data_IF_538141051651
#
_entry.id   IF_538141051651
#
_cell.length_a   1.000
_cell.length_b   1.000
_cell.length_c   1.000
_cell.angle_alpha   90.00
_cell.angle_beta   90.00
_cell.angle_gamma   90.00
#
_symmetry.space_group_name_H-M   'P 1'
#
loop_
_entity.id
_entity.type
_entity.pdbx_description
1 polymer ?
#
# COMPACT_ATOMS: atom_id res chain seq x y z
N UNK A 1 -5.61 27.08 4.92
CA UNK A 1 -6.63 27.11 5.27
C UNK A 1 -6.77 25.85 5.76
N UNK A 2 -6.90 25.05 3.86
CA UNK A 2 -7.19 23.64 4.52
C UNK A 2 -5.61 22.89 4.34
N UNK A 3 -4.92 23.34 4.12
CA UNK A 3 -3.44 22.76 4.32
C UNK A 3 -2.68 22.68 5.52
N UNK A 4 -3.08 23.68 6.25
CA UNK A 4 -2.27 24.24 7.88
C UNK A 4 -3.38 23.50 8.70
N UNK A 5 -4.42 22.94 8.00
CA UNK A 5 -6.13 21.81 8.45
C UNK A 5 -5.49 20.67 8.81
N UNK A 6 -4.68 20.42 7.07
CA UNK A 6 -3.99 19.27 7.29
C UNK A 6 -2.94 18.76 7.86
N UNK A 7 -2.04 19.98 8.48
CA UNK A 7 -1.00 19.56 8.93
C UNK A 7 -1.13 19.23 10.48
N UNK A 8 -2.14 20.36 11.20
CA UNK A 8 -2.47 19.91 12.58
C UNK A 8 -3.01 18.66 12.54
N UNK A 9 -4.12 18.16 11.70
CA UNK A 9 -4.03 16.47 12.16
C UNK A 9 -3.31 15.31 11.90
N UNK A 10 -2.13 16.06 10.91
CA UNK A 10 -1.16 15.26 10.60
C UNK A 10 -0.45 14.91 12.06
N UNK A 11 -0.36 16.16 12.25
CA UNK A 11 0.38 16.75 13.52
C UNK A 11 -0.26 15.10 14.59
N UNK A 12 -0.96 15.79 14.78
CA UNK A 12 -2.12 15.01 16.41
C UNK A 12 -1.82 13.52 15.97
N UNK A 13 -1.88 12.94 14.69
CA UNK A 13 -1.96 11.71 14.24
C UNK A 13 -0.93 10.91 15.07
N UNK A 14 0.47 11.81 14.31
CA UNK A 14 2.09 11.28 14.24
C UNK A 14 2.29 11.48 15.67
N UNK A 15 1.46 11.89 16.35
CA UNK A 15 2.01 11.89 18.01
C UNK A 15 1.47 10.88 18.84
N UNK A 16 -0.14 9.84 18.09
CA UNK A 16 -0.66 9.33 19.32
C UNK A 16 -1.03 8.39 18.56
N UNK A 17 -0.40 7.88 17.04
CA UNK A 17 -0.43 7.00 16.67
C UNK A 17 0.55 6.05 17.10
N UNK A 18 0.09 4.74 17.94
CA UNK A 18 1.01 3.19 18.54
C UNK A 18 1.72 2.97 17.35
N UNK A 19 2.99 2.46 17.34
CA UNK A 19 3.17 1.71 16.03
C UNK A 19 2.42 0.44 16.05
N UNK A 20 2.21 -0.46 14.69
CA UNK A 20 1.14 -1.39 14.45
C UNK A 20 1.63 -2.65 15.08
N UNK A 21 2.62 -2.92 15.46
CA UNK A 21 3.00 -4.06 16.21
C UNK A 21 2.44 -4.16 17.44
N UNK A 22 2.30 -2.68 18.30
CA UNK A 22 1.98 -2.54 19.54
C UNK A 22 0.51 -2.69 19.67
N UNK A 23 -0.11 -2.38 18.60
CA UNK A 23 -2.11 -2.86 17.88
C UNK A 23 -1.63 -4.68 18.51
N UNK A 24 -0.79 -5.25 17.28
CA UNK A 24 -0.80 -6.68 17.30
C UNK A 24 -0.62 -7.17 18.92
N UNK A 25 0.34 -7.13 19.51
CA UNK A 25 0.22 -7.94 20.72
C UNK A 25 -0.91 -7.07 21.83
N UNK A 26 -1.48 -5.95 21.24
CA UNK A 26 -2.60 -5.93 22.15
C UNK A 26 -3.65 -6.55 21.88
N UNK A 27 -4.19 -7.08 20.32
CA UNK A 27 -5.08 -7.28 20.17
C UNK A 27 -4.37 -9.37 20.46
N UNK A 28 -3.91 -9.53 20.10
CA UNK A 28 -2.83 -11.03 20.69
C UNK A 28 -3.25 -11.18 22.37
N UNK A 29 -3.08 -9.87 23.14
CA UNK A 29 -3.78 -10.68 25.03
C UNK A 29 -4.75 -10.39 24.59
N UNK A 30 -6.04 -9.37 24.24
CA UNK A 30 -7.22 -9.44 24.42
C UNK A 30 -7.32 -11.04 23.45
N UNK A 31 -7.47 -11.01 22.31
CA UNK A 31 -7.80 -12.13 22.00
C UNK A 31 -7.73 -13.80 23.07
N UNK A 32 -6.38 -13.69 23.64
CA UNK A 32 -6.34 -14.74 24.57
C UNK A 32 -6.92 -14.88 25.45
N UNK A 33 -6.89 -13.93 26.24
CA UNK A 33 -8.16 -13.54 27.30
C UNK A 33 -9.53 -13.85 27.18
N UNK A 34 -10.39 -13.23 25.76
CA UNK A 34 -11.03 -13.69 25.44
C UNK A 34 -11.61 -15.38 25.39
N UNK A 35 -10.87 -15.54 24.28
CA UNK A 35 -10.95 -17.16 24.29
C UNK A 35 -10.94 -18.44 25.80
N UNK A 36 -9.73 -17.43 26.90
CA UNK A 36 -9.52 -18.36 28.32
C UNK A 36 -11.15 -17.93 28.73
N UNK A 37 -11.37 -16.83 28.49
CA UNK A 37 -12.26 -16.47 29.75
C UNK A 37 -14.22 -16.79 28.82
N UNK A 38 -14.21 -17.04 27.84
CA UNK A 38 -15.58 -17.27 26.96
C UNK A 38 -15.61 -18.36 26.12
N UNK A 39 -14.18 -18.94 26.11
CA UNK A 39 -14.34 -20.33 25.41
C UNK A 39 -14.03 -21.32 26.00
N UNK A 40 -13.34 -21.29 27.71
CA UNK A 40 -12.99 -21.97 28.45
C UNK A 40 -11.73 -22.85 27.78
N UNK A 41 -11.20 -22.32 26.83
CA UNK A 41 -9.87 -22.64 26.00
C UNK A 41 -8.72 -22.77 27.64
N UNK A 42 -7.97 -23.82 26.97
CA UNK A 42 -6.99 -24.00 28.23
C UNK A 42 -5.41 -23.12 27.94
N UNK A 43 -4.60 -22.96 28.70
CA UNK A 43 -3.53 -22.37 28.67
C UNK A 43 -2.93 -22.94 27.77
N UNK A 44 -2.94 -24.07 27.47
CA UNK A 44 -1.75 -24.72 26.61
C UNK A 44 -2.45 -24.89 24.78
N UNK A 45 -3.57 -24.77 24.91
CA UNK A 45 -4.10 -24.76 23.66
C UNK A 45 -4.06 -23.24 23.17
N UNK A 46 -4.28 -22.14 24.10
CA UNK A 46 -4.09 -20.95 23.36
C UNK A 46 -2.85 -20.35 23.02
N UNK A 47 -1.69 -21.17 23.71
CA UNK A 47 -0.28 -21.39 22.85
C UNK A 47 0.11 -22.02 21.78
N UNK A 48 -0.64 -23.19 22.26
CA UNK A 48 -0.60 -24.11 20.47
C UNK A 48 -1.34 -23.39 19.55
N UNK A 49 -2.65 -22.56 19.76
CA UNK A 49 -3.24 -21.89 18.41
C UNK A 49 -2.52 -20.85 18.31
N UNK A 50 -1.99 -19.70 18.71
CA UNK A 50 -0.78 -18.58 18.07
C UNK A 50 -0.22 -19.20 17.71
N UNK A 51 0.62 -20.16 18.36
CA UNK A 51 1.51 -20.86 17.46
C UNK A 51 1.58 -21.37 16.08
N UNK A 52 0.37 -21.43 15.91
CA UNK A 52 0.08 -22.49 14.77
C UNK A 52 -0.12 -20.96 13.62
N UNK A 53 -1.24 -20.35 14.52
CA UNK A 53 -1.50 -18.90 13.59
C UNK A 53 -0.81 -17.67 13.28
N UNK A 54 0.49 -18.37 13.49
CA UNK A 54 1.78 -17.39 13.46
C UNK A 54 2.56 -17.59 12.02
N UNK A 55 2.44 -18.52 11.70
CA UNK A 55 3.48 -18.75 10.55
C UNK A 55 2.34 -18.57 9.57
N UNK A 56 0.86 -18.65 9.66
CA UNK A 56 0.36 -18.42 8.45
C UNK A 56 0.54 -17.06 7.38
N UNK A 57 0.49 -16.21 8.04
CA UNK A 57 0.90 -14.97 7.19
C UNK A 57 2.35 -14.65 6.75
N UNK A 58 3.35 -15.85 7.66
CA UNK A 58 4.99 -15.98 6.79
C UNK A 58 4.86 -15.81 5.53
N UNK A 59 4.32 -16.74 4.81
CA UNK A 59 4.25 -16.24 2.96
C UNK A 59 3.78 -15.34 2.66
N UNK A 60 2.67 -15.02 3.22
CA UNK A 60 1.94 -13.65 2.89
C UNK A 60 3.21 -12.22 2.59
N UNK A 61 3.39 -12.36 4.35
CA UNK A 61 4.67 -11.14 4.26
C UNK A 61 6.02 -11.05 3.60
N UNK A 62 6.16 -12.46 3.24
CA UNK A 62 7.75 -12.56 2.06
C UNK A 62 6.50 -12.10 0.21
N UNK A 63 5.53 -12.33 0.60
CA UNK A 63 5.23 -11.68 -0.70
C UNK A 63 5.24 -10.25 -0.72
N UNK A 64 4.47 -9.47 0.30
CA UNK A 64 4.65 -8.62 0.29
C UNK A 64 6.15 -7.39 0.32
N UNK A 65 7.05 -8.06 1.23
CA UNK A 65 8.39 -7.95 1.30
C UNK A 65 9.45 -7.91 -0.61
N UNK A 66 8.71 -8.84 -0.55
CA UNK A 66 9.32 -9.32 -2.18
C UNK A 66 9.08 -8.00 -3.26
N UNK A 67 7.61 -7.89 -2.91
CA UNK A 67 6.98 -6.99 -3.84
C UNK A 67 7.43 -5.66 -3.67
N UNK A 68 7.56 -4.85 -2.78
CA UNK A 68 8.41 -3.80 -2.03
C UNK A 68 9.72 -3.79 -2.58
N UNK A 69 10.39 -4.35 -2.14
CA UNK A 69 12.06 -4.68 -2.61
C UNK A 69 12.17 -4.41 -3.83
N UNK A 70 11.48 -5.20 -4.65
CA UNK A 70 11.64 -5.35 -6.07
C UNK A 70 11.28 -4.46 -7.30
N UNK A 71 9.91 -4.13 -6.63
CA UNK A 71 9.79 -2.72 -6.96
C UNK A 71 10.68 -1.49 -6.83
N UNK A 72 10.81 -1.52 -5.60
CA UNK A 72 12.24 -0.11 -5.42
C UNK A 72 13.03 -0.46 -5.84
N UNK A 73 13.81 -1.62 -5.96
CA UNK A 73 14.96 -1.91 -6.81
C UNK A 73 14.84 -1.46 -8.35
N UNK A 74 13.84 -1.65 -9.01
CA UNK A 74 13.63 -1.56 -9.74
C UNK A 74 13.14 0.09 -10.43
N UNK A 75 12.76 0.77 -9.44
CA UNK A 75 12.76 2.38 -9.70
C UNK A 75 14.02 3.23 -9.14
N UNK A 76 15.11 2.89 -8.78
CA UNK A 76 16.19 2.62 -8.74
C UNK A 76 17.15 2.73 -9.97
N UNK A 77 16.71 1.49 -10.54
CA UNK A 77 17.41 1.18 -11.89
C UNK A 77 17.89 2.39 -12.90
N UNK A 78 18.92 2.06 -13.36
CA UNK A 78 19.26 3.13 -14.81
C UNK A 78 18.39 3.25 -15.63
N UNK A 79 17.77 2.21 -16.02
CA UNK A 79 16.60 1.82 -17.33
C UNK A 79 15.58 2.11 -17.21
N UNK A 80 15.09 2.26 -15.72
CA UNK A 80 13.80 3.02 -15.59
C UNK A 80 14.29 4.48 -15.90
N UNK A 81 15.03 5.28 -14.99
CA UNK A 81 15.70 6.14 -15.08
C UNK A 81 15.58 6.99 -16.84
N UNK A 82 16.40 6.58 -17.32
CA UNK A 82 16.07 6.95 -18.86
C UNK A 82 14.99 6.61 -19.64
N UNK A 83 14.19 5.71 -19.17
CA UNK A 83 12.72 5.91 -19.50
C UNK A 83 12.30 6.87 -19.54
N UNK A 84 11.92 7.08 -17.89
CA UNK A 84 11.09 8.07 -17.22
C UNK A 84 12.00 9.54 -18.35
N UNK A 85 12.79 9.75 -18.17
CA UNK A 85 14.03 11.00 -18.84
C UNK A 85 13.24 11.04 -20.42
N UNK A 86 12.95 9.66 -20.89
CA UNK A 86 12.10 10.00 -22.31
C UNK A 86 11.19 10.59 -22.39
N UNK A 87 10.62 9.68 -21.19
CA UNK A 87 9.11 9.82 -21.11
C UNK A 87 8.79 11.77 -20.83
N UNK A 88 9.40 12.27 -20.19
CA UNK A 88 9.15 13.96 -20.24
C UNK A 88 9.46 14.62 -21.08
N UNK A 89 10.35 14.06 -22.65
CA UNK A 89 10.24 15.04 -23.70
C UNK A 89 8.61 15.27 -24.26
N UNK A 90 7.94 14.28 -23.60
CA UNK A 90 6.63 14.61 -24.31
C UNK A 90 5.67 14.88 -23.04
N UNK A 91 6.02 14.32 -21.85
CA UNK A 91 4.98 15.22 -20.39
C UNK A 91 5.85 16.23 -20.09
N UNK A 92 5.01 17.73 -20.11
CA UNK A 92 5.96 18.84 -20.05
C UNK A 92 5.36 19.52 -18.81
N UNK A 93 3.88 19.38 -18.71
CA UNK A 93 3.38 20.02 -17.69
C UNK A 93 2.49 19.35 -16.62
N UNK A 94 2.25 20.24 -15.36
CA UNK A 94 1.55 19.15 -13.95
C UNK A 94 0.33 18.70 -14.32
N UNK A 95 -0.79 18.97 -15.11
CA UNK A 95 -1.87 19.00 -15.57
C UNK A 95 -1.50 17.15 -16.40
N UNK A 96 -0.40 17.78 -17.31
CA UNK A 96 -0.37 15.78 -17.98
C UNK A 96 -0.02 14.77 -17.46
N UNK A 97 1.31 15.29 -16.23
CA UNK A 97 1.52 14.45 -14.73
C UNK A 97 0.75 13.64 -14.47
N UNK A 98 -0.19 14.63 -13.81
CA UNK A 98 -1.87 13.87 -12.95
C UNK A 98 -2.23 13.22 -13.79
N UNK A 99 -2.65 13.68 -14.92
CA UNK A 99 -3.33 12.56 -15.88
C UNK A 99 -2.67 10.98 -16.11
N UNK A 100 -1.53 11.18 -16.83
CA UNK A 100 -0.84 10.02 -16.79
C UNK A 100 -0.41 8.96 -15.99
N UNK A 101 -0.26 10.11 -14.50
CA UNK A 101 -0.13 8.87 -13.08
C UNK A 101 -1.64 7.93 -13.11
N UNK A 102 -2.40 8.78 -12.99
CA UNK A 102 -3.91 8.45 -12.47
C UNK A 102 -4.27 6.93 -13.57
N UNK A 103 -4.12 7.48 -15.26
CA UNK A 103 -4.30 6.86 -16.23
C UNK A 103 -3.37 5.13 -15.96
N UNK A 104 -1.92 4.97 -15.96
CA UNK A 104 -1.36 4.14 -15.97
C UNK A 104 -1.34 3.15 -14.46
N UNK A 105 -1.60 4.70 -13.44
CA UNK A 105 -2.24 4.25 -11.78
C UNK A 105 -2.94 2.77 -11.41
N UNK A 106 -4.50 3.36 -12.68
CA UNK A 106 -5.49 2.75 -13.14
C UNK A 106 -5.23 1.06 -13.60
N UNK A 107 -4.70 1.19 -14.63
CA UNK A 107 -3.93 0.11 -15.73
C UNK A 107 -3.16 -0.82 -14.55
N UNK A 108 -2.17 -0.65 -14.28
CA UNK A 108 -1.37 -1.36 -13.53
C UNK A 108 -2.66 -1.99 -12.06
N UNK A 109 -2.95 -1.17 -11.49
CA UNK A 109 -3.87 -1.54 -10.66
C UNK A 109 -4.98 -2.50 -10.82
N UNK A 110 -5.64 -2.66 -12.05
CA UNK A 110 -6.55 -3.60 -12.54
C UNK A 110 -5.69 -5.09 -12.57
N UNK A 111 -4.46 -4.93 -12.89
CA UNK A 111 -3.35 -6.47 -12.90
C UNK A 111 -3.28 -6.67 -11.77
N UNK A 112 -2.92 -5.94 -10.73
CA UNK A 112 -2.22 -6.41 -9.49
C UNK A 112 -2.36 -5.33 -8.74
N UNK A 113 -2.93 -5.26 -7.26
CA UNK A 113 -2.75 -4.81 -6.11
C UNK A 113 -1.02 -4.00 -6.23
N UNK A 114 -0.22 -4.80 -5.88
CA UNK A 114 1.08 -4.71 -5.42
C UNK A 114 1.86 -3.88 -6.69
N UNK A 115 1.09 -3.73 -7.70
CA UNK A 115 1.52 -2.70 -8.99
C UNK A 115 1.60 -1.24 -8.79
N UNK A 116 1.20 -0.60 -7.41
CA UNK A 116 0.73 0.60 -7.28
C UNK A 116 2.26 1.07 -6.74
N UNK A 117 3.57 0.24 -6.73
CA UNK A 117 4.75 0.66 -5.92
C UNK A 117 5.39 1.17 -7.58
N UNK A 118 5.07 0.57 -8.50
CA UNK A 118 5.51 1.30 -9.66
C UNK A 118 5.07 2.78 -10.34
N UNK A 119 3.76 3.08 -10.04
CA UNK A 119 3.23 4.25 -10.10
C UNK A 119 3.64 4.99 -9.43
N UNK A 120 3.50 4.45 -7.79
CA UNK A 120 4.30 5.81 -6.83
C UNK A 120 5.79 6.09 -7.13
N UNK A 121 6.58 5.10 -7.85
CA UNK A 121 7.80 5.39 -8.14
C UNK A 121 7.71 6.40 -9.46
N UNK A 122 7.18 6.09 -10.45
CA UNK A 122 6.69 7.36 -11.84
C UNK A 122 6.34 8.52 -11.43
N UNK A 123 5.54 8.31 -10.58
CA UNK A 123 4.83 9.69 -9.66
C UNK A 123 6.17 10.40 -9.70
N UNK A 124 7.18 10.26 -8.86
CA UNK A 124 8.18 10.61 -7.53
C UNK A 124 9.09 10.71 -9.04
N UNK A 125 9.47 10.44 -9.94
CA UNK A 125 10.25 10.51 -10.39
C UNK A 125 9.73 11.87 -11.91
N UNK A 126 8.60 11.74 -12.00
CA UNK A 126 8.30 12.60 -12.50
C UNK A 126 8.00 14.01 -12.05
N UNK A 127 7.62 13.74 -10.57
CA UNK A 127 7.72 15.27 -9.68
C UNK A 127 9.30 15.94 -9.67
N UNK A 128 10.40 15.45 -9.53
CA UNK A 128 11.91 15.65 -9.70
C UNK A 128 12.12 16.62 -10.65
N UNK A 129 11.26 15.78 -11.98
CA UNK A 129 11.66 16.21 -13.55
C UNK A 129 11.09 17.66 -14.07
N UNK A 130 9.70 17.25 -13.17
CA UNK A 130 8.81 18.71 -14.13
C UNK A 130 8.53 19.96 -12.59
N UNK A 131 8.56 20.97 -12.71
CA UNK A 131 8.39 22.08 -11.95
C UNK A 131 6.77 22.69 -12.08
N UNK A 132 6.73 22.69 -10.63
CA UNK A 132 5.35 23.27 -10.54
C UNK A 132 4.12 22.00 -10.24
N UNK A 133 4.86 21.34 -9.86
CA UNK A 133 3.58 19.71 -8.96
C UNK A 133 3.73 20.09 -7.56
N UNK A 134 2.25 20.21 -7.85
CA UNK A 134 1.67 20.25 -6.18
C UNK A 134 1.94 18.82 -5.59
N UNK A 135 2.99 18.24 -5.16
CA UNK A 135 3.32 16.85 -4.51
C UNK A 135 1.80 16.30 -3.48
N UNK A 136 1.29 16.94 -2.41
CA UNK A 136 0.42 16.37 -2.11
C UNK A 136 -1.26 16.22 -2.91
N UNK A 137 -0.70 16.82 -3.61
CA UNK A 137 -2.08 16.46 -5.15
C UNK A 137 -1.94 15.21 -5.71
N UNK A 138 -0.07 15.50 -6.20
CA UNK A 138 0.05 14.28 -6.58
C UNK A 138 -0.28 13.13 -6.18
N UNK A 139 0.50 13.02 -4.69
CA UNK A 139 -0.07 11.66 -3.91
C UNK A 139 -1.30 11.72 -3.91
N UNK A 140 -2.11 12.50 -3.72
CA UNK A 140 -3.39 11.97 -3.69
C UNK A 140 -4.22 11.21 -5.11
N UNK A 141 -3.43 11.91 -6.39
CA UNK A 141 -3.45 11.27 -7.54
C UNK A 141 -3.06 9.64 -7.79
N UNK A 142 -2.09 9.39 -7.15
CA UNK A 142 -1.38 7.56 -7.00
C UNK A 142 -2.37 6.81 -6.04
N UNK A 143 -2.72 7.66 -4.78
CA UNK A 143 -3.96 6.79 -4.14
C UNK A 143 -5.54 6.51 -5.06
N UNK A 144 -5.92 7.48 -5.37
CA UNK A 144 -7.11 7.60 -6.27
C UNK A 144 -6.85 6.86 -7.39
N UNK A 145 -5.88 6.44 -8.52
CA UNK A 145 -5.66 5.15 -9.34
C UNK A 145 -5.23 3.94 -8.68
N UNK A 146 -5.28 4.04 -7.31
CA UNK A 146 -5.33 2.51 -6.84
C UNK A 146 -6.92 1.82 -6.91
N UNK A 147 -7.82 2.91 -6.63
CA UNK A 147 -9.26 2.34 -6.63
C UNK A 147 -9.78 1.01 -7.41
N UNK A 148 -9.21 1.24 -8.81
CA UNK A 148 -9.37 0.10 -9.81
C UNK A 148 -8.87 -1.12 -9.48
N UNK A 149 -7.88 -1.31 -8.05
CA UNK A 149 -7.88 -2.58 -7.75
C UNK A 149 -8.96 -3.64 -7.07
N UNK A 150 -9.59 -2.32 -6.35
CA UNK A 150 -10.70 -3.21 -5.70
C UNK A 150 -12.18 -3.23 -6.43
N UNK A 151 -11.65 -2.80 -7.59
CA UNK A 151 -13.26 -3.02 -8.77
C UNK A 151 -12.64 -3.80 -9.94
N UNK A 152 -11.58 -4.47 -9.80
CA UNK A 152 -10.87 -5.14 -10.77
C UNK A 152 -10.98 -6.29 -10.89
N UNK A 153 -10.35 -6.99 -12.01
CA UNK A 153 -10.22 -8.02 -12.58
C UNK A 153 -9.60 -8.46 -11.38
N UNK A 154 -8.07 -8.35 -10.75
CA UNK A 154 -7.65 -8.72 -9.59
C UNK A 154 -7.86 -8.26 -8.36
N UNK A 155 -9.12 -7.88 -7.80
CA UNK A 155 -9.68 -7.57 -6.57
C UNK A 155 -9.71 -9.46 -5.78
N UNK A 156 -9.58 -9.37 -4.64
CA UNK A 156 -9.40 -10.86 -3.99
C UNK A 156 -10.84 -11.16 -3.44
N UNK A 157 -11.81 -10.41 -3.18
CA UNK A 157 -12.88 -9.98 -3.22
C UNK A 157 -13.94 -11.26 -3.89
N UNK A 158 -13.87 -10.37 -5.03
CA UNK A 158 -14.55 -11.24 -6.70
C UNK A 158 -14.15 -12.59 -6.86
N UNK A 159 -13.01 -12.51 -6.89
CA UNK A 159 -12.01 -13.44 -6.96
C UNK A 159 -12.79 -14.91 -6.30
N UNK A 160 -12.54 -14.60 -5.16
CA UNK A 160 -12.81 -15.43 -4.20
C UNK A 160 -14.44 -15.86 -4.13
N UNK A 161 -15.15 -14.87 -3.88
CA UNK A 161 -16.65 -15.37 -4.22
C UNK A 161 -16.94 -16.09 -5.89
N UNK A 162 -16.29 -16.30 -6.65
CA UNK A 162 -16.16 -17.15 -8.00
C UNK A 162 -15.51 -18.37 -7.78
N UNK A 163 -14.91 -18.62 -6.86
CA UNK A 163 -14.12 -19.93 -6.63
C UNK A 163 -15.02 -20.64 -5.96
N UNK A 164 -15.14 -22.28 -6.88
CA UNK A 164 -15.70 -23.57 -6.67
C UNK A 164 -15.00 -23.78 -5.21
N UNK A 165 -15.55 -24.15 -4.24
CA UNK A 165 -14.70 -24.56 -2.81
C UNK A 165 -14.08 -25.61 -2.98
#
# INVERSE_FOLDING_TARGET
MVTQLGERFTHLFLRYMPDAFVFALILTIVAGLGAFFWLDASFLELIQSWYNGFFDLLTFGMQIVLIIITGFSIALSPVVNKAIDHLTQYIKTPKQVYFFVIFIGMLLSLVSFGWIVITCVLARELAMRIKGINYPFLVACVYFSMNTWVMGLSSSIPLLLNTEE
#
